data_IF_904408656513
#
_entry.id   IF_904408656513
#
_cell.length_a   1.000
_cell.length_b   1.000
_cell.length_c   1.000
_cell.angle_alpha   90.00
_cell.angle_beta   90.00
_cell.angle_gamma   90.00
#
_symmetry.space_group_name_H-M   'P 1'
#
loop_
_entity.id
_entity.type
_entity.pdbx_description
1 polymer ?
#
# COMPACT_ATOMS: atom_id res chain seq x y z
N UNK A 1 70.30 23.82 19.70
CA UNK A 1 70.26 24.68 18.34
C UNK A 1 69.29 24.00 16.99
N UNK A 2 68.92 24.50 16.43
CA UNK A 2 67.70 26.17 16.71
C UNK A 2 66.38 25.98 17.45
N UNK A 3 65.66 27.18 17.67
CA UNK A 3 64.75 27.76 17.60
C UNK A 3 64.39 28.56 16.53
N UNK A 4 63.20 28.67 16.27
CA UNK A 4 62.98 29.82 15.77
C UNK A 4 61.56 30.43 16.38
N UNK A 5 60.91 31.84 16.58
CA UNK A 5 61.31 32.99 16.22
C UNK A 5 59.91 33.12 16.55
N UNK A 6 59.59 34.90 17.47
CA UNK A 6 59.24 35.55 18.00
C UNK A 6 57.96 36.05 16.53
N UNK A 7 57.07 36.88 16.63
CA UNK A 7 56.62 38.01 15.87
C UNK A 7 55.41 38.05 15.86
N UNK A 8 54.66 39.21 16.94
CA UNK A 8 53.66 39.80 17.45
C UNK A 8 54.11 41.00 16.99
N UNK A 9 52.18 41.87 16.05
CA UNK A 9 52.21 43.29 15.86
C UNK A 9 51.65 43.73 14.51
N UNK A 10 50.78 44.32 14.39
CA UNK A 10 49.54 44.49 15.12
C UNK A 10 48.55 45.68 13.89
N UNK A 11 47.42 45.90 14.31
CA UNK A 11 46.68 46.97 13.19
C UNK A 11 45.51 47.35 14.75
N UNK A 12 45.40 48.87 15.05
CA UNK A 12 44.59 49.42 15.89
C UNK A 12 43.67 50.56 15.29
N UNK A 13 42.65 50.67 15.54
CA UNK A 13 42.45 52.23 15.49
C UNK A 13 40.92 52.32 16.19
N UNK A 14 40.98 53.03 16.88
CA UNK A 14 39.48 53.19 17.95
C UNK A 14 39.20 54.54 17.73
N UNK A 15 37.54 55.01 17.37
CA UNK A 15 36.54 56.33 18.03
C UNK A 15 37.24 57.29 17.42
N UNK A 16 35.65 58.40 17.66
CA UNK A 16 34.94 58.87 18.26
C UNK A 16 33.79 59.69 17.91
N UNK A 17 32.38 59.52 18.07
CA UNK A 17 31.53 60.96 18.91
C UNK A 17 30.74 61.66 17.94
N UNK A 18 29.57 62.56 18.52
CA UNK A 18 28.21 62.37 18.70
C UNK A 18 26.69 63.30 18.05
N UNK A 19 25.55 63.12 18.45
CA UNK A 19 24.45 64.12 18.52
C UNK A 19 24.73 65.45 18.78
N UNK A 20 23.78 66.37 18.36
CA UNK A 20 22.14 66.95 18.39
C UNK A 20 21.68 67.85 17.76
N UNK A 21 20.14 67.52 17.87
CA UNK A 21 18.94 68.58 18.12
C UNK A 21 18.24 69.21 17.15
N UNK A 22 17.28 69.06 17.17
CA UNK A 22 15.57 70.06 16.63
C UNK A 22 15.65 71.62 15.79
N UNK A 23 14.40 71.19 14.82
CA UNK A 23 13.10 71.94 15.19
C UNK A 23 13.16 73.14 14.18
N UNK A 24 12.16 73.23 13.13
CA UNK A 24 11.52 74.53 12.91
C UNK A 24 10.28 73.77 11.78
N UNK A 25 8.87 74.50 12.13
CA UNK A 25 7.74 73.89 11.84
C UNK A 25 7.34 75.29 10.67
N UNK A 26 6.35 75.72 9.39
CA UNK A 26 5.15 75.64 9.68
C UNK A 26 4.55 75.24 8.38
N UNK A 27 3.41 74.87 8.22
CA UNK A 27 1.95 74.85 7.98
C UNK A 27 2.11 75.18 6.38
N UNK A 28 1.45 74.71 5.25
CA UNK A 28 -0.26 75.07 4.49
C UNK A 28 -0.51 73.92 3.58
N UNK A 29 -2.15 73.45 3.34
CA UNK A 29 -2.75 73.16 2.51
C UNK A 29 -3.53 74.03 2.16
N UNK A 30 -4.01 73.44 0.45
CA UNK A 30 -4.81 72.48 0.51
C UNK A 30 -5.17 71.35 -1.43
N UNK A 31 -5.51 70.48 -1.75
CA UNK A 31 -5.90 69.89 -2.64
C UNK A 31 -6.76 70.62 -3.73
N UNK A 32 -7.15 69.35 -5.15
CA UNK A 32 -6.92 68.63 -5.38
C UNK A 32 -7.48 67.91 -6.99
N UNK A 33 -7.21 66.58 -6.81
CA UNK A 33 -7.01 65.79 -8.07
C UNK A 33 -8.31 66.43 -9.08
N UNK A 34 -8.09 64.59 -9.67
CA UNK A 34 -7.64 63.69 -9.99
C UNK A 34 -6.70 62.97 -11.69
N UNK A 35 -6.36 62.13 -11.40
CA UNK A 35 -5.98 60.78 -12.54
C UNK A 35 -6.44 59.34 -12.41
N UNK A 36 -6.77 58.91 -13.32
CA UNK A 36 -7.03 57.39 -12.70
C UNK A 36 -5.94 56.20 -12.62
N UNK A 37 -5.99 56.39 -11.67
CA UNK A 37 -4.88 55.13 -11.25
C UNK A 37 -5.69 53.45 -11.62
N UNK A 38 -5.18 52.89 -12.85
CA UNK A 38 -5.59 51.30 -12.56
C UNK A 38 -5.24 50.59 -11.46
N UNK A 39 -6.24 50.42 -10.71
CA UNK A 39 -6.33 49.22 -9.35
C UNK A 39 -6.12 48.04 -9.65
N UNK A 40 -4.92 47.54 -9.64
CA UNK A 40 -4.70 46.15 -9.65
C UNK A 40 -5.32 45.39 -8.73
N UNK A 41 -6.29 44.83 -8.83
CA UNK A 41 -6.99 43.80 -7.66
C UNK A 41 -6.17 43.03 -6.70
N UNK A 42 -6.01 43.15 -5.46
CA UNK A 42 -5.22 42.31 -4.58
C UNK A 42 -5.55 40.66 -5.14
N UNK A 43 -4.26 39.82 -5.18
CA UNK A 43 -4.43 38.93 -5.06
C UNK A 43 -5.07 37.95 -4.25
N UNK A 44 -5.68 36.98 -4.39
CA UNK A 44 -6.63 35.91 -3.67
C UNK A 44 -4.97 35.41 -2.95
N UNK A 45 -5.05 36.05 -1.32
CA UNK A 45 -4.71 34.45 -0.58
C UNK A 45 -4.80 32.76 -0.73
N UNK A 46 -4.18 32.33 -0.92
CA UNK A 46 -4.14 30.89 -1.10
C UNK A 46 -5.26 30.13 -0.08
N UNK A 47 -6.13 29.81 0.04
CA UNK A 47 -6.91 29.57 1.16
C UNK A 47 -6.05 28.24 1.83
N UNK A 48 -6.11 27.97 3.03
CA UNK A 48 -5.52 27.29 3.40
C UNK A 48 -5.93 25.65 3.41
N UNK A 49 -5.37 24.75 2.64
CA UNK A 49 -6.34 23.51 2.65
C UNK A 49 -7.03 23.08 3.23
N UNK A 50 -8.23 22.55 3.33
CA UNK A 50 -9.11 21.87 4.18
C UNK A 50 -8.71 20.79 5.31
N UNK A 51 -8.70 20.63 6.58
CA UNK A 51 -8.02 19.84 7.06
C UNK A 51 -8.55 18.75 7.10
N UNK A 52 -8.04 17.57 7.04
CA UNK A 52 -8.75 15.93 6.45
C UNK A 52 -10.01 15.95 7.64
N UNK A 53 -11.21 15.49 6.26
CA UNK A 53 -11.98 15.30 7.10
C UNK A 53 -12.33 14.08 8.15
N UNK A 54 -12.79 13.79 9.07
CA UNK A 54 -12.89 12.21 10.15
C UNK A 54 -13.14 10.85 9.55
N UNK A 55 -13.73 11.21 7.83
CA UNK A 55 -14.20 9.99 7.75
C UNK A 55 -13.01 9.42 6.49
N UNK A 56 -11.85 9.90 6.32
CA UNK A 56 -10.45 9.26 5.78
C UNK A 56 -10.01 8.63 7.25
N UNK A 57 -10.76 7.53 8.01
CA UNK A 57 -10.41 6.99 9.17
C UNK A 57 -9.37 5.90 8.34
N UNK A 58 -8.18 5.77 8.74
CA UNK A 58 -7.28 4.56 8.75
C UNK A 58 -7.75 3.98 7.70
N UNK A 59 -7.05 3.15 6.93
CA UNK A 59 -6.27 3.12 5.88
C UNK A 59 -5.35 1.98 5.87
N UNK A 60 -5.48 1.39 6.77
CA UNK A 60 -4.58 0.12 7.17
C UNK A 60 -5.64 -1.58 6.90
N UNK A 61 -5.35 -2.08 5.67
CA UNK A 61 -5.50 -2.94 5.35
C UNK A 61 -4.56 -4.75 5.82
N UNK A 62 -5.33 -5.50 6.26
CA UNK A 62 -4.60 -6.63 6.11
C UNK A 62 -4.85 -7.13 4.29
N UNK A 63 -3.52 -7.23 3.90
CA UNK A 63 -3.56 -7.89 2.05
C UNK A 63 -3.00 -8.97 2.03
N UNK A 64 -2.07 -9.45 2.96
CA UNK A 64 -1.58 -11.16 2.48
C UNK A 64 -1.39 -11.80 4.12
N UNK A 65 -1.77 -13.43 3.75
CA UNK A 65 -1.85 -13.86 5.48
C UNK A 65 -1.03 -15.15 4.48
N UNK A 66 0.76 -15.44 5.23
CA UNK A 66 1.32 -16.68 5.55
C UNK A 66 0.97 -17.23 6.47
N UNK A 67 -0.28 -18.39 6.88
CA UNK A 67 -0.95 -18.91 7.73
C UNK A 67 -0.16 -20.16 7.66
N UNK A 68 0.35 -21.07 7.03
CA UNK A 68 0.85 -22.03 6.79
C UNK A 68 2.04 -22.35 5.42
N UNK A 69 3.05 -21.65 6.18
CA UNK A 69 4.47 -22.12 5.97
C UNK A 69 4.99 -23.43 5.47
N UNK A 70 5.65 -23.71 4.56
CA UNK A 70 6.31 -24.95 4.78
C UNK A 70 7.25 -25.02 4.94
N UNK A 71 7.86 -23.79 6.07
CA UNK A 71 9.03 -23.84 6.71
C UNK A 71 8.83 -24.13 8.32
N UNK A 72 9.41 -23.61 8.89
CA UNK A 72 8.96 -24.15 10.55
C UNK A 72 7.73 -23.74 11.55
N UNK A 73 6.91 -23.97 11.69
CA UNK A 73 5.88 -23.54 12.06
C UNK A 73 6.07 -22.98 13.76
N UNK A 74 5.22 -22.27 14.23
CA UNK A 74 5.17 -20.57 13.63
C UNK A 74 5.82 -19.61 13.61
N UNK A 75 7.36 -19.83 13.46
CA UNK A 75 8.45 -19.26 13.03
C UNK A 75 8.30 -18.36 11.98
N UNK A 76 7.65 -18.99 10.45
CA UNK A 76 7.69 -18.10 9.67
C UNK A 76 5.95 -17.76 8.99
N UNK A 77 5.44 -17.65 9.96
CA UNK A 77 3.94 -17.07 10.00
C UNK A 77 4.15 -15.34 9.85
N UNK A 78 3.35 -14.82 8.73
CA UNK A 78 3.09 -13.50 8.83
C UNK A 78 2.37 -12.98 8.05
N UNK A 79 1.87 -11.49 8.32
CA UNK A 79 0.73 -10.87 7.66
C UNK A 79 1.33 -9.54 7.04
N UNK A 80 0.70 -9.64 6.11
CA UNK A 80 0.92 -8.14 5.29
C UNK A 80 -0.26 -6.93 5.61
N UNK A 81 0.46 -5.98 6.04
CA UNK A 81 -0.63 -4.54 5.92
C UNK A 81 -0.06 -3.62 4.93
N UNK A 82 -1.44 -2.77 4.39
CA UNK A 82 -1.11 -1.85 3.28
C UNK A 82 -1.87 -1.10 4.16
N UNK A 83 -1.17 0.37 3.63
CA UNK A 83 -1.89 1.83 3.42
C UNK A 83 -2.38 2.25 2.82
N UNK A 84 -3.57 2.13 2.63
CA UNK A 84 -3.88 2.83 1.22
C UNK A 84 -4.22 4.43 1.30
N UNK A 85 -3.89 4.53 2.29
CA UNK A 85 -3.77 6.19 2.57
C UNK A 85 -2.73 7.60 2.01
N UNK A 86 -3.04 8.55 1.82
CA UNK A 86 -1.80 9.19 1.45
C UNK A 86 -0.69 9.40 2.61
N UNK A 87 -1.16 9.69 4.02
CA UNK A 87 -0.36 10.18 5.24
C UNK A 87 0.42 8.65 5.73
N UNK A 88 1.21 8.90 6.11
CA UNK A 88 1.97 7.95 7.28
C UNK A 88 1.48 7.24 8.08
N UNK A 89 1.28 6.07 8.05
CA UNK A 89 0.71 5.60 9.35
C UNK A 89 1.68 4.90 10.49
N UNK A 90 1.75 5.75 11.80
CA UNK A 90 2.99 5.13 12.87
C UNK A 90 1.88 4.05 13.33
N UNK A 91 2.16 2.54 13.96
CA UNK A 91 2.15 1.82 14.19
C UNK A 91 2.23 1.15 15.09
N UNK A 92 3.19 2.35 16.44
CA UNK A 92 3.49 2.11 17.59
C UNK A 92 2.31 2.18 18.56
N UNK A 93 2.63 0.75 19.65
CA UNK A 93 1.43 0.75 20.48
C UNK A 93 0.07 0.46 20.09
N UNK A 94 -0.24 -0.02 18.65
CA UNK A 94 -0.85 -1.01 18.18
C UNK A 94 -0.73 -2.74 18.20
N UNK A 95 -1.97 -3.48 18.20
CA UNK A 95 -2.13 -5.07 18.64
C UNK A 95 -2.54 -5.44 17.16
N UNK A 96 -1.50 -6.48 17.01
CA UNK A 96 -2.16 -7.91 16.41
C UNK A 96 -2.13 -9.48 16.96
N UNK A 97 -3.82 -9.56 16.85
CA UNK A 97 -3.99 -10.81 17.80
C UNK A 97 -5.04 -11.63 16.61
N UNK A 98 -5.02 -12.65 17.03
CA UNK A 98 -6.10 -13.70 16.53
C UNK A 98 -7.61 -14.15 17.40
N UNK A 99 -8.86 -14.43 17.45
CA UNK A 99 -9.42 -15.32 18.03
C UNK A 99 -9.15 -15.98 18.87
N UNK A 100 -8.73 -16.02 20.27
CA UNK A 100 -8.06 -16.67 21.08
C UNK A 100 -8.76 -16.73 22.65
N UNK A 101 -8.68 -17.27 23.74
CA UNK A 101 -8.83 -17.14 24.54
C UNK A 101 -7.76 -16.23 25.67
N UNK A 102 -6.37 -16.05 25.14
CA UNK A 102 -5.39 -15.69 26.11
C UNK A 102 -4.91 -14.54 25.32
N UNK A 103 -5.28 -13.40 26.16
CA UNK A 103 -5.51 -11.99 26.10
C UNK A 103 -3.99 -11.35 26.05
N UNK A 104 -3.51 -10.44 25.41
CA UNK A 104 -2.18 -10.27 25.28
C UNK A 104 -2.50 -8.86 26.49
N UNK A 105 -1.36 -8.21 27.61
CA UNK A 105 -1.36 -8.18 28.61
C UNK A 105 -0.95 -5.86 28.48
N UNK A 106 -0.59 -5.99 27.07
CA UNK A 106 0.22 -4.81 26.37
C UNK A 106 0.03 -4.95 24.82
N UNK A 107 0.64 -3.53 24.20
CA UNK A 107 0.26 -3.75 22.69
C UNK A 107 2.23 -4.69 22.41
N UNK A 108 2.01 -4.99 21.32
CA UNK A 108 2.64 -6.31 20.76
C UNK A 108 3.63 -5.08 19.49
N UNK A 109 3.52 -4.40 19.04
CA UNK A 109 3.90 -3.45 18.29
C UNK A 109 4.86 -1.95 18.60
N UNK A 110 5.98 -2.40 18.86
CA UNK A 110 6.68 -1.29 19.69
C UNK A 110 7.13 -0.23 18.66
N UNK A 111 7.00 -0.25 17.60
CA UNK A 111 7.70 0.73 16.58
C UNK A 111 7.31 0.17 15.27
N UNK A 112 6.77 1.24 14.33
CA UNK A 112 6.60 0.70 12.94
C UNK A 112 6.08 2.11 12.07
N UNK A 113 6.32 2.66 10.72
CA UNK A 113 5.66 3.25 10.02
C UNK A 113 5.04 2.93 8.91
N UNK A 114 4.18 2.56 8.08
CA UNK A 114 3.77 2.64 6.79
C UNK A 114 3.39 3.80 5.89
N UNK A 115 4.07 4.21 5.40
CA UNK A 115 4.19 5.43 4.23
C UNK A 115 2.62 5.35 3.31
N UNK A 116 1.91 6.31 3.11
CA UNK A 116 0.62 6.23 2.42
C UNK A 116 1.00 5.75 0.80
N UNK A 117 0.32 4.69 0.55
CA UNK A 117 0.27 3.81 -0.58
C UNK A 117 1.32 2.63 -0.31
N UNK A 118 2.36 2.29 0.55
CA UNK A 118 2.82 1.03 0.98
C UNK A 118 2.34 -0.04 1.92
N UNK A 119 3.40 -0.73 1.86
CA UNK A 119 2.98 -1.97 2.93
C UNK A 119 3.83 -2.09 3.66
N UNK A 120 3.44 -3.00 4.74
CA UNK A 120 4.39 -3.70 5.41
C UNK A 120 4.72 -5.08 5.93
N UNK A 121 5.15 -5.62 6.27
CA UNK A 121 5.33 -7.33 6.83
C UNK A 121 5.53 -6.99 8.30
N UNK A 122 3.97 -7.81 8.80
CA UNK A 122 4.48 -7.68 10.65
C UNK A 122 4.57 -9.56 10.66
N UNK A 123 5.70 -9.71 11.19
CA UNK A 123 6.74 -10.86 11.81
C UNK A 123 6.62 -11.00 12.87
N UNK A 124 6.80 -12.33 13.06
CA UNK A 124 6.67 -13.21 14.44
C UNK A 124 8.77 -12.50 14.88
N UNK A 125 8.81 -11.85 15.80
CA UNK A 125 9.78 -11.23 16.22
C UNK A 125 10.36 -11.79 17.48
N UNK A 126 9.63 -12.93 17.83
CA UNK A 126 10.26 -13.85 18.95
C UNK A 126 10.95 -14.90 18.52
N UNK A 127 10.64 -15.36 17.41
CA UNK A 127 11.50 -16.94 16.69
C UNK A 127 12.29 -15.90 15.51
N UNK A 128 11.86 -14.71 14.74
CA UNK A 128 12.60 -14.68 13.56
C UNK A 128 13.16 -13.06 13.87
N UNK A 129 14.35 -13.35 13.23
CA UNK A 129 15.14 -11.41 13.30
C UNK A 129 14.71 -11.10 12.06
N UNK A 130 14.77 -10.01 11.78
CA UNK A 130 14.75 -8.92 10.79
C UNK A 130 15.25 -9.33 9.43
N UNK A 131 16.96 -9.40 10.24
CA UNK A 131 18.35 -10.13 9.25
C UNK A 131 17.57 -11.47 8.72
N UNK A 132 17.38 -12.16 9.33
CA UNK A 132 16.83 -13.71 9.01
C UNK A 132 15.86 -13.78 7.66
N UNK A 133 14.40 -12.94 8.41
CA UNK A 133 13.40 -12.47 6.90
C UNK A 133 13.78 -11.68 5.70
N UNK A 134 15.38 -10.73 6.49
CA UNK A 134 15.52 -10.58 5.20
C UNK A 134 16.47 -11.41 4.23
N UNK A 135 16.92 -12.38 4.50
CA UNK A 135 17.89 -13.13 3.90
C UNK A 135 17.32 -14.51 3.22
N UNK A 136 15.84 -14.32 3.38
CA UNK A 136 14.62 -15.17 3.32
C UNK A 136 14.11 -14.69 1.94
N UNK A 137 13.54 -13.67 2.15
CA UNK A 137 12.89 -12.73 1.38
C UNK A 137 13.39 -11.35 0.73
N UNK A 138 14.47 -11.49 0.81
CA UNK A 138 15.21 -10.10 0.04
C UNK A 138 14.92 -8.81 1.20
N UNK A 139 15.91 -7.89 0.98
CA UNK A 139 15.81 -6.55 1.81
C UNK A 139 15.02 -5.60 1.67
N UNK A 140 13.93 -5.10 0.59
CA UNK A 140 13.72 -4.72 0.03
C UNK A 140 12.36 -4.53 0.93
N UNK A 141 12.07 -4.63 1.63
CA UNK A 141 10.61 -4.94 2.20
C UNK A 141 10.57 -4.01 3.96
N UNK A 142 9.64 -3.34 3.78
CA UNK A 142 8.79 -2.99 5.09
C UNK A 142 8.60 -3.67 6.58
N UNK A 143 10.04 -4.01 7.07
CA UNK A 143 9.48 -4.93 8.45
C UNK A 143 8.91 -4.19 9.58
N UNK A 144 7.86 -4.73 10.38
CA UNK A 144 7.34 -4.24 11.64
C UNK A 144 7.37 -5.32 12.89
N UNK A 145 8.17 -5.61 13.27
CA UNK A 145 8.32 -6.86 14.88
C UNK A 145 6.97 -6.68 15.42
N UNK A 146 5.88 -7.41 15.54
CA UNK A 146 5.66 -8.40 16.14
C UNK A 146 6.07 -9.26 17.97
N UNK A 147 5.68 -8.75 18.76
CA UNK A 147 6.26 -9.89 19.73
C UNK A 147 5.11 -10.19 20.60
N UNK A 148 5.42 -11.82 21.16
CA UNK A 148 4.61 -12.26 21.72
C UNK A 148 3.28 -13.04 20.94
N UNK A 149 4.25 -13.19 19.75
CA UNK A 149 3.42 -14.40 18.57
C UNK A 149 3.28 -15.56 19.04
N UNK A 150 3.69 -16.01 20.37
CA UNK A 150 3.15 -16.91 20.25
C UNK A 150 1.38 -17.30 21.28
N UNK A 151 1.43 -15.72 21.35
CA UNK A 151 -0.47 -15.20 21.65
C UNK A 151 -1.08 -15.55 20.63
N UNK A 152 -0.42 -14.93 19.43
CA UNK A 152 -1.40 -15.54 18.09
C UNK A 152 -1.01 -16.55 17.47
N UNK A 153 -2.54 -17.63 17.12
CA UNK A 153 -2.10 -18.81 16.68
C UNK A 153 -2.67 -18.66 15.34
N UNK A 154 -1.83 -18.38 14.32
CA UNK A 154 -2.42 -18.52 12.95
C UNK A 154 -3.14 -20.04 12.40
N UNK A 155 -4.22 -20.09 12.73
CA UNK A 155 -4.57 -21.80 12.34
C UNK A 155 -4.27 -21.89 10.84
N UNK A 156 -3.51 -23.41 10.89
CA UNK A 156 -3.43 -23.76 9.23
C UNK A 156 -4.42 -24.32 8.41
N UNK A 157 -5.82 -23.83 9.13
CA UNK A 157 -7.11 -24.22 8.46
C UNK A 157 -8.29 -23.01 8.37
N UNK A 158 -8.63 -22.58 9.80
CA UNK A 158 -8.92 -21.72 9.41
C UNK A 158 -9.17 -20.34 10.77
N UNK A 159 -9.23 -19.02 10.99
CA UNK A 159 -8.52 -18.24 11.69
C UNK A 159 -9.13 -16.98 11.68
N UNK A 160 -9.43 -16.05 12.64
CA UNK A 160 -9.70 -14.65 12.43
C UNK A 160 -8.78 -13.87 13.08
N UNK A 161 -7.53 -13.27 12.28
CA UNK A 161 -6.33 -11.97 12.41
C UNK A 161 -7.47 -10.69 12.50
N UNK A 162 -6.42 -10.04 13.24
CA UNK A 162 -7.07 -8.53 13.38
C UNK A 162 -5.91 -7.50 14.17
N UNK A 163 -6.33 -6.41 13.51
CA UNK A 163 -5.48 -5.32 14.18
C UNK A 163 -6.40 -4.43 15.03
N UNK A 164 -5.54 -3.73 16.08
CA UNK A 164 -6.45 -2.72 16.64
C UNK A 164 -5.53 -1.71 16.60
N UNK A 165 -5.75 -0.57 16.70
CA UNK A 165 -5.46 1.36 16.33
C UNK A 165 -4.24 1.36 17.53
N UNK A 166 -4.93 0.82 18.84
CA UNK A 166 -4.24 1.04 20.26
C UNK A 166 -4.70 -0.10 21.09
N UNK A 167 -3.84 -0.82 22.20
CA UNK A 167 -3.97 -1.58 23.41
C UNK A 167 -5.12 -0.91 24.19
N UNK A 168 -5.54 0.47 24.05
CA UNK A 168 -7.27 0.32 24.68
C UNK A 168 -8.85 0.20 23.96
N UNK A 169 -8.45 0.01 22.33
CA UNK A 169 -9.48 -0.68 21.87
C UNK A 169 -9.47 -2.33 21.69
N UNK A 170 -7.88 -2.98 21.95
CA UNK A 170 -7.83 -3.82 22.00
C UNK A 170 -8.23 -4.97 23.28
N UNK A 171 -8.44 -4.18 24.68
CA UNK A 171 -8.12 -4.72 26.21
C UNK A 171 -9.12 -5.07 26.33
N UNK A 172 -9.89 -6.38 26.05
CA UNK A 172 -10.94 -7.04 26.20
C UNK A 172 -11.69 -7.34 25.15
N UNK A 173 -11.04 -7.06 24.24
CA UNK A 173 -11.69 -7.41 22.61
C UNK A 173 -11.31 -8.29 21.78
N UNK A 174 -10.41 -9.24 22.47
CA UNK A 174 -9.82 -10.86 21.45
C UNK A 174 -10.68 -11.77 21.17
N UNK A 175 -12.08 -11.68 21.43
CA UNK A 175 -13.24 -12.48 21.33
C UNK A 175 -13.41 -12.06 20.52
N UNK A 176 -14.54 -10.90 20.23
CA UNK A 176 -15.33 -10.61 19.64
C UNK A 176 -15.01 -9.47 18.44
N UNK A 177 -13.51 -8.92 18.65
CA UNK A 177 -12.72 -7.83 17.38
C UNK A 177 -13.56 -6.67 17.22
N UNK A 178 -14.59 -6.35 18.16
CA UNK A 178 -15.68 -5.23 17.91
C UNK A 178 -15.27 -4.41 17.79
N UNK A 179 -13.75 -3.52 17.95
CA UNK A 179 -13.35 -2.64 17.80
C UNK A 179 -12.03 -2.70 17.24
N UNK A 180 -11.46 -3.68 16.59
CA UNK A 180 -10.86 -3.88 15.47
C UNK A 180 -10.70 -3.12 14.40
N UNK A 181 -9.23 -2.51 14.00
CA UNK A 181 -9.18 -1.28 12.93
C UNK A 181 -9.47 -2.32 11.75
N UNK A 182 -9.34 -3.48 11.69
CA UNK A 182 -9.33 -4.39 10.38
C UNK A 182 -9.18 -5.84 10.60
N UNK A 183 -10.56 -6.53 9.99
CA UNK A 183 -10.49 -8.01 10.42
C UNK A 183 -10.82 -8.76 9.41
N UNK A 184 -9.43 -10.35 9.19
CA UNK A 184 -9.84 -11.05 8.09
C UNK A 184 -10.08 -12.41 8.85
N UNK A 185 -11.50 -12.40 8.55
CA UNK A 185 -11.50 -14.56 8.94
C UNK A 185 -11.05 -15.39 7.30
N UNK A 186 -10.19 -16.11 7.79
CA UNK A 186 -9.66 -16.63 6.91
C UNK A 186 -10.25 -18.49 7.23
N UNK A 187 -10.13 -18.94 5.88
CA UNK A 187 -10.44 -20.30 6.18
C UNK A 187 -9.46 -20.88 5.04
N UNK A 188 -9.29 -22.23 4.68
CA UNK A 188 -8.71 -23.29 3.69
C UNK A 188 -10.24 -24.09 2.69
N UNK A 189 -11.44 -23.62 3.17
CA UNK A 189 -12.23 -24.52 2.29
C UNK A 189 -13.40 -23.18 1.72
N UNK A 190 -14.16 -24.14 0.89
CA UNK A 190 -14.74 -23.04 0.28
C UNK A 190 -14.63 -22.67 -0.87
N UNK A 191 -14.80 -20.83 -1.12
CA UNK A 191 -14.28 -19.70 -1.44
C UNK A 191 -12.75 -19.63 -1.74
N UNK A 192 -12.53 -19.08 -0.39
CA UNK A 192 -11.37 -19.65 0.49
C UNK A 192 -9.92 -20.36 -0.10
N UNK A 193 -9.00 -19.83 -0.84
CA UNK A 193 -7.68 -20.58 -1.33
C UNK A 193 -7.33 -21.14 -0.06
N UNK A 194 -6.97 -23.16 -0.51
CA UNK A 194 -6.21 -23.49 0.06
C UNK A 194 -4.63 -23.17 0.38
N UNK A 195 -4.25 -22.57 1.61
CA UNK A 195 -2.82 -22.65 1.35
C UNK A 195 -1.76 -24.04 2.28
N UNK A 196 -0.98 -24.52 1.43
CA UNK A 196 0.07 -25.20 1.88
C UNK A 196 1.73 -24.91 1.19
N UNK A 197 2.08 -24.36 2.77
CA UNK A 197 3.27 -23.46 1.95
C UNK A 197 3.44 -22.46 0.84
N UNK A 198 2.01 -21.52 1.05
CA UNK A 198 2.24 -20.47 0.36
C UNK A 198 1.15 -19.53 1.21
N UNK A 199 1.15 -18.14 1.29
CA UNK A 199 0.52 -16.61 1.41
C UNK A 199 -0.95 -17.11 0.67
N UNK A 200 -1.70 -16.53 1.30
CA UNK A 200 -2.77 -15.96 0.47
C UNK A 200 -2.77 -14.44 0.50
N UNK A 201 -3.72 -13.88 -0.82
CA UNK A 201 -2.98 -12.63 -0.97
C UNK A 201 -4.96 -11.77 -1.65
N UNK A 202 -5.39 -10.87 -0.84
CA UNK A 202 -6.33 -9.87 -1.98
C UNK A 202 -5.73 -9.33 -2.91
N UNK A 203 -6.85 -9.76 -3.96
CA UNK A 203 -6.71 -9.74 -5.50
C UNK A 203 -7.00 -8.65 -5.49
N UNK A 204 -7.47 -7.70 -4.95
CA UNK A 204 -8.27 -6.37 -5.22
C UNK A 204 -7.85 -4.90 -3.92
N UNK A 205 -7.10 -4.45 -4.26
CA UNK A 205 -7.42 -3.79 -2.64
C UNK A 205 -8.56 -2.71 -2.48
N UNK A 206 -9.52 -2.84 -3.43
CA UNK A 206 -10.54 -2.14 -3.34
C UNK A 206 -11.97 -3.21 -2.74
N UNK A 207 -11.39 -4.56 -3.19
CA UNK A 207 -12.22 -5.63 -2.71
C UNK A 207 -12.93 -5.70 -1.10
N UNK A 208 -13.50 -6.60 -0.93
CA UNK A 208 -14.17 -6.86 0.52
C UNK A 208 -13.14 -7.87 1.05
N UNK A 209 -12.42 -7.22 2.05
CA UNK A 209 -11.33 -8.81 2.47
C UNK A 209 -12.34 -9.54 3.17
N UNK A 210 -13.66 -9.61 3.73
CA UNK A 210 -14.40 -10.77 4.41
C UNK A 210 -15.19 -11.66 3.43
N UNK A 211 -14.69 -11.46 1.75
CA UNK A 211 -15.28 -12.79 1.03
C UNK A 211 -14.04 -13.11 0.42
N UNK A 212 -13.91 -14.20 1.03
CA UNK A 212 -12.82 -15.55 0.24
C UNK A 212 -12.48 -15.63 -1.38
N UNK A 213 -13.56 -14.84 -2.21
CA UNK A 213 -13.31 -14.88 -3.80
C UNK A 213 -12.99 -14.08 -4.39
N UNK A 214 -12.38 -13.06 -3.39
CA UNK A 214 -11.50 -11.75 -3.13
C UNK A 214 -9.77 -12.21 -2.66
N UNK A 215 -9.68 -13.54 -2.20
CA UNK A 215 -8.36 -13.92 -2.01
C UNK A 215 -7.87 -15.03 -3.04
N UNK A 216 -6.38 -14.82 -3.55
CA UNK A 216 -5.79 -15.97 -4.33
C UNK A 216 -4.76 -16.46 -3.47
N UNK A 217 -4.11 -17.64 -3.95
CA UNK A 217 -2.73 -18.50 -3.20
C UNK A 217 -1.87 -17.89 -3.89
N UNK A 218 -1.05 -17.25 -3.55
CA UNK A 218 0.41 -16.90 -4.17
C UNK A 218 0.96 -18.08 -4.75
N UNK A 219 1.50 -17.30 -6.03
CA UNK A 219 2.14 -18.28 -6.68
C UNK A 219 3.91 -17.58 -7.69
N UNK A 220 4.66 -18.33 -7.96
CA UNK A 220 5.46 -17.67 -8.23
C UNK A 220 5.75 -17.27 -9.78
N UNK A 221 6.14 -16.13 -9.85
CA UNK A 221 5.83 -15.09 -11.38
C UNK A 221 4.57 -14.50 -11.43
N UNK A 222 3.61 -14.74 -10.00
CA UNK A 222 2.32 -14.35 -10.37
C UNK A 222 1.87 -12.76 -10.28
N UNK A 223 2.06 -11.79 -10.50
CA UNK A 223 1.55 -10.61 -10.18
C UNK A 223 0.56 -10.46 -9.08
N UNK A 224 0.71 -10.21 -8.17
CA UNK A 224 0.06 -9.00 -7.15
C UNK A 224 -0.29 -7.93 -7.10
N UNK A 225 -1.47 -7.54 -6.34
CA UNK A 225 -1.59 -5.86 -6.50
C UNK A 225 -0.39 -4.83 -6.01
N UNK A 226 0.13 -5.61 -4.99
CA UNK A 226 1.38 -5.06 -4.22
C UNK A 226 2.72 -5.32 -4.42
N UNK A 227 2.75 -6.59 -5.38
CA UNK A 227 3.86 -7.03 -5.66
C UNK A 227 3.90 -8.03 -6.92
N UNK A 228 5.02 -9.05 -6.88
CA UNK A 228 4.82 -10.36 -7.35
C UNK A 228 5.25 -11.83 -6.79
N UNK A 229 4.45 -12.90 -6.53
CA UNK A 229 4.85 -13.88 -5.90
C UNK A 229 6.07 -14.25 -6.30
N UNK A 230 6.74 -14.78 -5.14
CA UNK A 230 8.00 -15.49 -5.41
C UNK A 230 8.07 -16.78 -4.61
N UNK A 231 9.46 -17.47 -4.16
CA UNK A 231 9.71 -18.24 -3.66
C UNK A 231 10.67 -17.89 -2.76
N UNK A 232 10.93 -18.34 -1.30
CA UNK A 232 11.55 -17.67 -0.03
C UNK A 232 12.90 -18.42 -0.68
N UNK A 233 13.76 -17.89 -0.10
CA UNK A 233 15.07 -18.47 -0.26
C UNK A 233 15.71 -19.11 0.68
N UNK A 234 16.26 -20.64 0.88
CA UNK A 234 16.89 -21.09 2.03
C UNK A 234 18.07 -20.84 2.91
N UNK A 235 17.45 -19.55 3.99
CA UNK A 235 18.54 -18.80 4.27
C UNK A 235 17.77 -18.15 5.65
N UNK A 236 18.42 -17.80 6.52
CA UNK A 236 18.03 -17.05 7.73
C UNK A 236 16.98 -18.30 8.83
N UNK A 237 17.37 -19.45 8.41
CA UNK A 237 16.54 -20.59 8.81
C UNK A 237 15.11 -21.27 8.17
N UNK A 238 15.03 -19.97 7.00
CA UNK A 238 13.95 -20.36 6.31
C UNK A 238 13.92 -21.75 5.62
N UNK A 239 13.59 -22.65 5.07
CA UNK A 239 13.21 -23.82 4.26
C UNK A 239 14.14 -23.23 3.16
N UNK A 240 13.43 -22.56 2.69
CA UNK A 240 12.98 -22.37 1.25
C UNK A 240 12.42 -22.59 -0.06
N UNK A 241 11.11 -23.31 0.63
CA UNK A 241 9.76 -23.78 -0.06
C UNK A 241 8.73 -22.97 0.30
N UNK A 242 8.69 -21.58 0.92
CA UNK A 242 7.68 -20.96 1.11
C UNK A 242 7.43 -20.20 0.02
N UNK A 243 6.25 -20.04 -0.47
CA UNK A 243 5.59 -19.09 -1.82
C UNK A 243 4.91 -17.97 -1.25
N UNK A 244 5.17 -16.74 -1.59
CA UNK A 244 4.46 -15.34 -0.97
C UNK A 244 4.47 -14.48 -2.12
N UNK A 245 3.92 -13.08 -1.80
CA UNK A 245 4.23 -11.89 -2.82
C UNK A 245 4.27 -10.83 -1.56
N UNK A 246 5.41 -10.83 -0.76
CA UNK A 246 5.35 -9.57 0.13
C UNK A 246 6.02 -8.45 -0.26
N UNK A 247 5.24 -7.13 0.02
CA UNK A 247 5.44 -6.10 -0.97
C UNK A 247 7.28 -5.57 -0.61
N UNK A 248 7.44 -4.86 -2.03
CA UNK A 248 8.47 -4.62 -2.02
C UNK A 248 8.43 -3.23 -1.51
N UNK A 249 9.46 -2.38 -1.19
CA UNK A 249 9.52 -0.98 -0.31
C UNK A 249 9.71 -0.34 -1.98
N UNK A 250 9.96 -0.33 -2.96
CA UNK A 250 9.91 0.52 -4.12
C UNK A 250 8.41 0.21 -4.42
N UNK A 251 7.75 1.91 -4.99
CA UNK A 251 6.46 1.97 -5.14
C UNK A 251 5.93 1.16 -5.98
N UNK A 252 4.66 0.72 -6.56
CA UNK A 252 4.71 -0.31 -7.57
C UNK A 252 4.78 1.32 -8.95
N UNK A 253 5.35 0.90 -9.91
CA UNK A 253 5.69 1.69 -10.96
C UNK A 253 4.09 2.12 -11.95
N UNK A 254 4.07 2.87 -12.05
CA UNK A 254 2.83 3.66 -12.50
C UNK A 254 2.53 2.77 -13.97
N UNK A 255 1.39 1.98 -13.95
CA UNK A 255 1.31 0.97 -14.76
C UNK A 255 1.09 2.08 -15.93
N UNK A 256 1.50 1.84 -17.16
CA UNK A 256 1.79 2.53 -18.24
C UNK A 256 0.62 3.25 -18.74
N UNK A 257 0.20 4.31 -18.64
CA UNK A 257 -1.27 4.92 -19.08
C UNK A 257 -0.96 4.64 -20.80
N UNK A 258 -1.92 4.25 -20.96
CA UNK A 258 -2.51 3.74 -22.35
C UNK A 258 -1.60 5.48 -23.02
N UNK A 259 -0.67 5.62 -23.97
CA UNK A 259 -0.32 6.75 -24.87
C UNK A 259 -1.94 7.31 -25.54
N UNK A 260 -2.35 8.86 -25.30
CA UNK A 260 -3.72 8.81 -26.33
C UNK A 260 -3.13 8.12 -27.16
N UNK A 261 -4.72 7.52 -28.06
CA UNK A 261 -4.66 7.28 -29.65
C UNK A 261 -4.26 8.26 -30.33
N UNK A 262 -3.05 8.31 -31.00
CA UNK A 262 -2.89 8.92 -32.44
C UNK A 262 -4.16 9.04 -33.46
N UNK A 263 -5.30 9.94 -33.61
CA UNK A 263 -6.26 9.98 -34.24
C UNK A 263 -5.62 9.76 -35.73
N UNK A 264 -6.37 8.76 -36.51
CA UNK A 264 -6.15 8.18 -38.35
C UNK A 264 -5.72 9.59 -38.63
N UNK A 265 -5.27 9.34 -39.89
CA UNK A 265 -5.62 10.50 -40.97
C UNK A 265 -7.04 10.23 -41.94
N UNK A 266 -7.13 10.82 -41.57
CA UNK A 266 -8.70 11.17 -42.73
C UNK A 266 -8.68 10.94 -44.24
N UNK A 267 -9.61 9.44 -44.68
CA UNK A 267 -9.03 9.53 -45.90
C UNK A 267 -10.49 9.93 -46.59
N UNK A 268 -10.38 11.02 -47.45
CA UNK A 268 -11.00 11.91 -48.50
C UNK A 268 -11.22 10.37 -49.88
N UNK A 269 -12.58 10.14 -49.99
CA UNK A 269 -13.09 9.34 -51.58
C UNK A 269 -13.28 9.47 -52.20
N UNK A 270 -12.85 8.36 -53.48
CA UNK A 270 -13.28 8.53 -55.01
C UNK A 270 -13.90 7.40 -55.14
N UNK A 271 -14.16 7.26 -56.38
CA UNK A 271 -15.58 7.03 -56.74
C UNK A 271 -15.28 5.60 -57.28
N UNK A 272 -16.42 4.48 -57.37
CA UNK A 272 -17.30 4.10 -58.36
C UNK A 272 -16.74 3.00 -59.37
N UNK A 273 -16.89 2.01 -59.36
CA UNK A 273 -18.02 1.34 -61.15
C UNK A 273 -18.21 -0.49 -60.51
N UNK A 274 -19.27 -0.49 -60.59
CA UNK A 274 -19.74 -1.51 -61.27
C UNK A 274 -20.24 -2.32 -62.25
N UNK A 275 -19.87 -3.49 -62.91
CA UNK A 275 -21.57 -4.42 -62.26
C UNK A 275 -21.56 -5.86 -62.82
N UNK A 276 -22.95 -6.47 -62.17
CA UNK A 276 -23.24 -7.73 -61.98
C UNK A 276 -23.21 -9.08 -63.25
N UNK A 277 -23.23 -10.09 -63.10
CA UNK A 277 -24.52 -11.14 -62.42
C UNK A 277 -24.38 -12.28 -62.45
N UNK A 278 -24.98 -13.27 -61.27
CA UNK A 278 -24.63 -14.57 -61.33
C UNK A 278 -25.19 -15.57 -62.29
N UNK A 279 -25.33 -17.08 -62.36
CA UNK A 279 -26.17 -17.90 -62.12
C UNK A 279 -26.18 -19.24 -61.23
N UNK A 280 -27.30 -19.66 -60.71
CA UNK A 280 -27.88 -20.77 -59.45
C UNK A 280 -27.78 -22.50 -60.21
N UNK A 281 -27.88 -23.40 -59.57
CA UNK A 281 -28.54 -24.80 -59.93
C UNK A 281 -29.09 -25.45 -58.74
N UNK A 282 -29.95 -25.95 -58.25
CA UNK A 282 -30.87 -26.87 -57.80
C UNK A 282 -30.37 -27.70 -58.26
N UNK A 283 -30.37 -29.11 -56.75
CA UNK A 283 -31.60 -29.91 -56.66
C UNK A 283 -31.55 -31.04 -55.26
N UNK A 284 -32.76 -31.10 -54.53
CA UNK A 284 -32.88 -32.27 -53.83
C UNK A 284 -34.19 -33.01 -54.40
N UNK A 285 -34.58 -34.02 -53.86
CA UNK A 285 -34.31 -35.26 -52.35
C UNK A 285 -35.19 -35.83 -53.23
N UNK A 286 -35.10 -37.41 -51.49
CA UNK A 286 -36.18 -38.37 -51.94
C UNK A 286 -35.83 -39.41 -50.30
N UNK A 287 -37.23 -39.69 -50.00
CA UNK A 287 -37.74 -40.36 -48.64
C UNK A 287 -37.15 -41.53 -48.78
N UNK A 288 -37.57 -42.21 -46.68
CA UNK A 288 -37.51 -42.64 -46.15
C UNK A 288 -39.06 -43.85 -46.65
N UNK A 289 -39.38 -45.01 -46.19
CA UNK A 289 -40.04 -45.47 -44.65
C UNK A 289 -39.54 -46.59 -43.89
N UNK A 290 -39.74 -46.68 -42.05
CA UNK A 290 -39.78 -47.68 -41.41
C UNK A 290 -40.45 -48.79 -41.92
N UNK A 291 -40.70 -49.89 -40.98
CA UNK A 291 -41.47 -50.33 -39.88
C UNK A 291 -40.82 -51.00 -39.11
N UNK A 292 -41.23 -50.69 -37.01
CA UNK A 292 -40.69 -51.98 -36.33
C UNK A 292 -41.03 -53.09 -36.03
N UNK A 293 -41.36 -54.24 -35.91
CA UNK A 293 -41.25 -54.52 -34.33
C UNK A 293 -40.41 -55.03 -33.60
N UNK A 294 -40.32 -55.13 -31.83
CA UNK A 294 -40.31 -56.25 -31.12
C UNK A 294 -40.57 -57.44 -31.02
N UNK A 295 -40.34 -58.14 -30.01
CA UNK A 295 -39.81 -58.65 -29.09
C UNK A 295 -39.01 -60.11 -29.18
N UNK A 296 -38.03 -60.35 -27.89
CA UNK A 296 -38.26 -61.87 -27.26
C UNK A 296 -36.80 -61.47 -26.36
#
# INVERSE_FOLDING_TARGET
SPSPSTSLSPSASPSPSPSPSTSLSPSASPSPSPSPSTSLSPSASPSPSPLPSPSEFASVLITEIMYNPASTEDDWEWVEVHNSGSYPVDLSGWVLDDVNSDAHGRANIASGVIPGGHSAILYNADDITAADFTAAWGPDINLIAVTNWYDIRLNNDSDTVSLWSSFSDYSGDHQTHANAHTTVAYDDSGAWPRADGASIYLTDLTADPTDGANWALSAVGTPTPLGTGRQSTAAGGNSGNDIGSPAENTPPSPSASPSPSASPPSSSPSASTSPSPSPSTSSSPSASPSPSPSPS
#
